data_IF_991504540009
#
_entry.id   IF_991504540009
#
_cell.length_a   1.000
_cell.length_b   1.000
_cell.length_c   1.000
_cell.angle_alpha   90.00
_cell.angle_beta   90.00
_cell.angle_gamma   90.00
#
_symmetry.space_group_name_H-M   'P 1'
#
loop_
_entity.id
_entity.type
_entity.pdbx_description
1 polymer ?
#
# COMPACT_ATOMS: atom_id res chain seq x y z
N UNK A 1 18.83 13.59 -16.58
CA UNK A 1 18.57 13.82 -15.05
C UNK A 1 17.01 13.34 -14.61
N UNK A 2 16.70 13.23 -15.34
CA UNK A 2 15.22 12.76 -14.91
C UNK A 2 15.22 10.90 -14.44
N UNK A 3 16.46 10.23 -15.10
CA UNK A 3 16.47 8.78 -14.74
C UNK A 3 17.03 8.69 -13.56
N UNK A 4 17.63 9.77 -12.77
CA UNK A 4 18.86 9.39 -11.84
C UNK A 4 18.53 9.54 -10.84
N UNK A 5 16.94 10.84 -10.92
CA UNK A 5 15.86 10.89 -9.88
C UNK A 5 15.18 9.87 -9.33
N UNK A 6 14.51 8.65 -10.66
CA UNK A 6 13.84 7.77 -10.69
C UNK A 6 14.44 6.44 -9.62
N UNK A 7 16.22 6.12 -10.08
CA UNK A 7 16.89 5.74 -9.78
C UNK A 7 17.14 6.02 -8.17
N UNK A 8 17.54 7.13 -7.93
CA UNK A 8 17.63 7.64 -6.07
C UNK A 8 16.27 7.25 -5.53
N UNK A 9 14.99 7.58 -5.78
CA UNK A 9 13.97 7.45 -5.64
C UNK A 9 13.44 5.68 -5.09
N UNK A 10 13.90 4.47 -6.13
CA UNK A 10 13.60 3.33 -6.41
C UNK A 10 14.68 2.60 -5.14
N UNK A 11 16.03 3.83 -5.09
CA UNK A 11 16.46 2.96 -4.12
C UNK A 11 16.00 3.70 -2.39
N UNK A 12 15.61 5.05 -2.25
CA UNK A 12 15.14 5.03 -1.01
C UNK A 12 14.23 3.92 -0.81
N UNK A 13 12.65 3.92 -1.65
CA UNK A 13 11.97 3.13 -1.78
C UNK A 13 12.01 1.76 -1.22
N UNK A 14 12.94 1.36 -1.53
CA UNK A 14 13.79 -0.18 -1.25
C UNK A 14 13.87 -0.10 0.20
N UNK A 15 14.67 0.09 0.34
CA UNK A 15 15.29 0.66 1.73
C UNK A 15 14.42 0.82 2.85
N UNK A 16 13.10 1.77 2.17
CA UNK A 16 11.95 2.15 3.51
C UNK A 16 11.26 0.38 2.95
N UNK A 17 11.30 -0.03 2.07
CA UNK A 17 9.97 -1.20 2.03
C UNK A 17 11.20 -2.41 2.51
N UNK A 18 12.12 -2.74 2.61
CA UNK A 18 12.85 -3.35 3.87
C UNK A 18 12.70 -3.27 5.42
N UNK A 19 12.40 -2.29 6.00
CA UNK A 19 12.74 -1.76 7.19
C UNK A 19 10.34 -1.99 7.17
N UNK A 20 10.45 -0.99 7.17
CA UNK A 20 9.18 -0.97 7.29
C UNK A 20 7.66 -2.20 7.19
N UNK A 21 8.25 -3.04 5.56
CA UNK A 21 7.94 -4.62 5.28
C UNK A 21 7.86 -5.43 5.97
N UNK A 22 9.41 -5.68 6.59
CA UNK A 22 9.63 -6.73 7.89
C UNK A 22 8.61 -6.47 9.19
N UNK A 23 8.69 -5.09 9.38
CA UNK A 23 7.91 -4.87 10.59
C UNK A 23 6.48 -5.02 10.34
N UNK A 24 5.51 -5.03 9.22
CA UNK A 24 4.48 -5.24 9.06
C UNK A 24 3.87 -6.93 8.66
N UNK A 25 5.08 -7.38 8.53
CA UNK A 25 4.86 -8.68 7.72
C UNK A 25 5.13 -9.57 9.27
N UNK A 26 6.14 -9.11 9.81
CA UNK A 26 6.26 -10.03 11.08
C UNK A 26 5.24 -9.64 12.17
N UNK A 27 4.83 -8.68 12.12
CA UNK A 27 2.81 -8.44 13.04
C UNK A 27 2.29 -9.85 12.55
N UNK A 28 2.05 -9.49 10.91
CA UNK A 28 0.81 -10.47 10.66
C UNK A 28 1.36 -11.69 10.45
N UNK A 29 2.72 -12.39 11.00
CA UNK A 29 2.88 -13.66 10.57
C UNK A 29 3.15 -14.05 12.15
N UNK A 30 3.19 -13.16 13.24
CA UNK A 30 3.07 -13.50 14.58
C UNK A 30 2.19 -13.67 15.70
N UNK A 31 0.76 -12.79 14.17
CA UNK A 31 -0.27 -12.70 15.44
C UNK A 31 -1.60 -12.78 14.05
N UNK A 32 -1.33 -13.95 13.54
CA UNK A 32 -2.54 -14.33 12.48
C UNK A 32 -3.85 -14.09 12.85
N UNK A 33 -4.19 -14.70 14.34
CA UNK A 33 -5.34 -14.27 14.96
C UNK A 33 -5.88 -12.45 14.90
N UNK A 34 -5.14 -11.97 14.78
CA UNK A 34 -4.97 -10.57 14.48
C UNK A 34 -5.79 -10.14 13.32
N UNK A 35 -5.67 -10.89 12.18
CA UNK A 35 -6.15 -10.15 11.03
C UNK A 35 -7.56 -10.73 10.42
N UNK A 36 -7.98 -8.84 10.50
CA UNK A 36 -10.01 -8.97 10.49
C UNK A 36 -9.92 -7.80 10.08
N UNK A 37 -11.45 -7.40 10.19
CA UNK A 37 -12.08 -5.75 9.64
C UNK A 37 -11.60 -4.94 11.24
N UNK A 38 -12.26 -5.35 12.15
CA UNK A 38 -11.80 -4.44 13.36
C UNK A 38 -10.52 -4.39 13.91
N UNK A 39 -9.67 -5.97 14.20
CA UNK A 39 -8.50 -6.10 14.15
C UNK A 39 -7.78 -4.86 13.62
N UNK A 40 -7.76 -4.96 12.18
CA UNK A 40 -6.78 -4.42 11.72
C UNK A 40 -7.12 -2.75 11.99
N UNK A 41 -8.45 -2.57 12.20
CA UNK A 41 -8.88 -0.64 12.35
C UNK A 41 -8.36 -0.55 13.81
N UNK A 42 -8.48 -1.75 14.51
CA UNK A 42 -7.68 -1.26 15.99
C UNK A 42 -6.04 -0.94 15.94
N UNK A 43 -5.43 -1.97 15.32
CA UNK A 43 -4.12 -1.72 14.84
C UNK A 43 -3.95 -0.49 14.55
N UNK A 44 -4.76 0.09 13.28
CA UNK A 44 -4.31 1.46 12.56
C UNK A 44 -4.04 2.56 13.24
N UNK A 45 -6.01 2.65 14.24
CA UNK A 45 -6.31 4.03 14.99
C UNK A 45 -5.61 3.76 16.78
N UNK A 46 -6.33 2.85 17.50
CA UNK A 46 -5.56 2.70 18.18
C UNK A 46 -4.66 2.72 18.80
N UNK A 47 -3.66 1.18 18.17
CA UNK A 47 -2.84 0.92 18.12
C UNK A 47 -1.66 2.25 17.06
N UNK A 48 -2.35 3.03 16.86
CA UNK A 48 -1.21 4.47 16.57
C UNK A 48 -0.39 4.11 15.26
N UNK A 49 -0.69 2.85 14.34
CA UNK A 49 0.13 2.50 13.72
C UNK A 49 -0.22 2.93 12.13
N UNK A 50 -1.13 3.97 11.62
CA UNK A 50 -1.42 4.55 10.55
C UNK A 50 -0.13 5.40 10.02
N UNK A 51 0.79 5.90 10.75
CA UNK A 51 2.13 6.69 10.04
C UNK A 51 2.48 5.45 9.46
N UNK A 52 2.88 4.55 10.13
CA UNK A 52 3.46 3.76 9.64
C UNK A 52 2.93 2.80 8.36
N UNK A 53 1.71 2.88 8.08
CA UNK A 53 0.71 2.22 6.64
C UNK A 53 0.72 2.98 5.72
N UNK A 54 0.67 4.38 6.37
CA UNK A 54 0.77 5.55 5.44
C UNK A 54 2.12 5.83 4.55
N UNK A 55 3.26 5.39 5.20
CA UNK A 55 5.06 5.08 4.42
C UNK A 55 4.65 4.41 4.12
N UNK A 56 4.01 2.94 4.32
CA UNK A 56 4.74 1.42 3.41
C UNK A 56 4.03 2.00 1.99
N UNK A 57 2.46 2.31 2.43
CA UNK A 57 1.53 3.06 1.16
C UNK A 57 2.49 3.06 0.20
N UNK A 58 3.04 4.67 0.20
CA UNK A 58 3.77 5.52 -0.41
C UNK A 58 5.05 4.58 -1.06
N UNK A 59 6.14 4.08 -0.08
CA UNK A 59 6.72 2.84 -0.34
C UNK A 59 6.78 2.06 -1.79
N UNK A 60 5.27 1.12 -1.16
CA UNK A 60 5.01 0.13 -2.28
C UNK A 60 5.07 1.39 -3.59
N UNK A 61 3.85 1.59 -3.67
CA UNK A 61 3.34 2.13 -5.30
C UNK A 61 4.72 2.95 -5.41
N UNK A 62 5.43 3.99 -4.91
CA UNK A 62 6.56 4.64 -6.16
C UNK A 62 7.84 3.53 -6.31
N UNK A 63 8.04 2.61 -5.29
CA UNK A 63 8.77 1.42 -5.81
C UNK A 63 8.53 0.79 -6.73
N UNK A 64 7.23 0.17 -6.86
CA UNK A 64 6.47 -0.34 -7.74
C UNK A 64 6.52 -0.42 -8.93
N UNK A 65 5.95 1.06 -8.63
CA UNK A 65 5.84 1.89 -9.88
C UNK A 65 7.25 2.43 -10.93
N UNK A 66 7.98 2.57 -10.33
CA UNK A 66 9.31 2.64 -10.66
C UNK A 66 9.96 1.48 -11.48
N UNK A 67 9.60 0.81 -10.43
CA UNK A 67 10.29 -0.40 -11.48
C UNK A 67 9.79 -1.28 -12.22
N UNK A 68 8.76 -0.86 -12.26
CA UNK A 68 7.59 -1.57 -13.25
C UNK A 68 8.10 -0.39 -14.74
N UNK A 69 8.08 0.65 -14.89
CA UNK A 69 8.66 1.46 -16.05
C UNK A 69 9.95 1.28 -16.28
N UNK A 70 11.00 1.15 -15.20
CA UNK A 70 12.11 0.39 -15.97
C UNK A 70 12.31 -0.84 -16.55
N UNK A 71 11.46 -1.92 -16.49
CA UNK A 71 11.51 -3.29 -16.38
C UNK A 71 10.47 -2.80 -18.13
N UNK A 72 9.48 -2.17 -18.07
CA UNK A 72 8.77 -1.91 -19.20
C UNK A 72 9.81 -1.35 -20.31
N UNK A 73 10.90 -0.32 -19.91
CA UNK A 73 11.57 -0.24 -21.00
C UNK A 73 13.11 -0.42 -21.34
N UNK A 74 13.53 -1.44 -20.12
CA UNK A 74 14.31 -2.91 -20.57
C UNK A 74 14.04 -3.91 -21.33
N UNK A 75 12.11 -4.20 -21.76
CA UNK A 75 11.90 -4.90 -22.17
C UNK A 75 11.14 -4.28 -23.26
N UNK A 76 11.39 -3.50 -23.93
CA UNK A 76 10.59 -2.59 -25.20
C UNK A 76 9.53 -2.97 -24.78
N UNK A 77 8.64 -2.35 -24.05
CA UNK A 77 7.14 -2.81 -23.66
C UNK A 77 6.78 -1.31 -24.11
N UNK A 78 5.32 -1.11 -25.21
CA UNK A 78 4.56 0.00 -25.95
C UNK A 78 6.32 0.57 -26.80
N UNK A 79 7.18 -0.12 -27.05
CA UNK A 79 8.07 0.46 -28.05
C UNK A 79 7.21 0.49 -29.81
N UNK A 80 7.48 2.14 -29.89
CA UNK A 80 7.15 2.43 -31.23
C UNK A 80 7.55 3.18 -32.57
N UNK A 81 7.87 3.52 -32.96
CA UNK A 81 8.66 3.68 -33.95
C UNK A 81 9.25 5.08 -33.82
N UNK A 82 8.88 5.97 -32.31
CA UNK A 82 8.73 7.71 -32.39
C UNK A 82 9.40 6.62 -30.54
N UNK A 83 10.95 6.75 -30.32
CA UNK A 83 11.16 6.56 -29.01
C UNK A 83 10.91 7.43 -28.20
N UNK A 84 10.55 8.44 -28.22
CA UNK A 84 10.70 9.71 -27.50
C UNK A 84 8.97 9.82 -27.24
N UNK A 85 8.25 9.65 -27.75
CA UNK A 85 6.68 9.34 -27.99
C UNK A 85 6.68 8.00 -26.83
N UNK A 86 7.53 7.29 -27.06
CA UNK A 86 7.11 5.52 -26.81
C UNK A 86 7.57 5.64 -25.00
N UNK A 87 9.04 6.86 -24.78
CA UNK A 87 8.85 7.23 -23.00
C UNK A 87 7.67 8.11 -22.69
N UNK A 88 6.98 8.62 -23.64
CA UNK A 88 5.90 9.38 -23.10
C UNK A 88 4.75 8.94 -22.50
N UNK A 89 3.93 8.07 -23.56
CA UNK A 89 3.61 6.77 -23.04
C UNK A 89 3.99 6.17 -21.68
N UNK A 90 4.88 5.63 -21.96
CA UNK A 90 4.92 4.29 -20.34
C UNK A 90 5.41 5.82 -19.35
N UNK A 91 5.67 6.68 -18.98
CA UNK A 91 5.47 7.81 -17.84
C UNK A 91 4.27 8.18 -17.56
N UNK A 92 3.58 8.55 -18.81
CA UNK A 92 1.94 8.48 -18.52
C UNK A 92 1.27 7.44 -17.88
N UNK A 93 1.37 6.10 -18.35
CA UNK A 93 0.62 4.89 -18.28
C UNK A 93 1.09 4.85 -16.22
N UNK A 94 3.14 5.38 -16.35
CA UNK A 94 3.35 4.97 -14.66
C UNK A 94 2.33 5.80 -13.51
N UNK A 95 2.56 7.31 -14.24
CA UNK A 95 1.76 7.93 -13.53
C UNK A 95 0.26 8.21 -12.69
N UNK A 96 -0.24 7.53 -14.51
CA UNK A 96 -1.87 7.32 -13.83
C UNK A 96 -2.06 6.22 -12.77
N UNK A 97 -1.08 4.80 -13.27
CA UNK A 97 -0.83 3.82 -11.81
C UNK A 97 -0.56 4.12 -10.66
N UNK A 98 0.45 5.19 -10.61
CA UNK A 98 0.16 5.65 -9.35
C UNK A 98 -0.31 6.22 -8.37
N UNK A 99 -0.75 7.23 -9.51
CA UNK A 99 -1.93 8.31 -8.76
C UNK A 99 -3.46 7.43 -8.39
N UNK A 100 -3.29 6.10 -9.02
CA UNK A 100 -4.73 5.50 -8.97
C UNK A 100 -4.65 4.32 -7.85
N UNK A 101 -3.45 3.70 -7.91
CA UNK A 101 -3.20 2.96 -6.43
C UNK A 101 -2.83 3.81 -5.31
N UNK A 102 -2.48 4.96 -5.34
CA UNK A 102 -2.43 5.53 -4.08
C UNK A 102 -3.46 6.36 -3.46
N UNK A 103 -4.37 6.70 -4.77
CA UNK A 103 -6.01 7.41 -4.18
C UNK A 103 -6.16 6.02 -3.51
N UNK A 104 -6.66 4.77 -4.10
CA UNK A 104 -7.17 3.90 -4.01
C UNK A 104 -6.58 3.35 -2.67
N UNK A 105 -5.22 3.41 -1.94
CA UNK A 105 -4.62 3.05 -0.96
C UNK A 105 -4.44 4.56 0.34
N UNK A 106 -5.02 5.59 -0.12
CA UNK A 106 -5.47 6.35 1.04
C UNK A 106 -6.62 5.96 1.31
N UNK A 107 -7.91 5.82 0.37
CA UNK A 107 -9.28 5.46 0.39
C UNK A 107 -9.19 4.54 1.36
N UNK A 108 -8.80 3.71 1.53
CA UNK A 108 -8.81 2.41 2.18
C UNK A 108 -8.23 2.45 3.63
N UNK A 109 -6.68 3.65 3.73
CA UNK A 109 -6.44 4.02 4.80
C UNK A 109 -7.51 4.63 5.40
N UNK A 110 -8.68 5.78 5.09
CA UNK A 110 -8.93 6.37 5.57
C UNK A 110 -10.19 5.62 5.94
N UNK A 111 -10.79 4.76 5.11
CA UNK A 111 -12.24 3.57 5.61
C UNK A 111 -11.50 2.55 7.23
N UNK A 112 -10.63 2.51 7.29
CA UNK A 112 -10.07 1.93 8.45
C UNK A 112 -9.72 2.92 9.68
N UNK A 113 -8.90 3.82 9.27
CA UNK A 113 -9.21 5.38 10.87
C UNK A 113 -10.63 5.11 10.55
N UNK A 114 -11.55 5.63 9.88
CA UNK A 114 -13.06 5.39 10.27
C UNK A 114 -13.46 4.55 11.62
N UNK A 115 -13.34 3.33 10.93
CA UNK A 115 -13.55 2.34 11.60
C UNK A 115 -12.91 1.80 12.44
N UNK A 116 -11.87 2.13 12.71
CA UNK A 116 -10.57 2.05 13.97
C UNK A 116 -11.71 3.10 15.20
N UNK A 117 -11.97 4.78 14.52
CA UNK A 117 -12.60 5.93 15.57
C UNK A 117 -14.00 5.03 15.90
N UNK A 118 -14.42 4.66 15.12
CA UNK A 118 -16.31 4.31 15.68
C UNK A 118 -16.19 3.19 16.44
N UNK A 119 -14.98 1.80 16.36
CA UNK A 119 -14.88 0.98 17.12
C UNK A 119 -14.17 1.03 18.44
N UNK A 120 -13.22 2.41 18.41
CA UNK A 120 -12.49 2.55 19.87
C UNK A 120 -12.75 2.32 21.30
N UNK A 121 -14.27 2.44 21.56
CA UNK A 121 -14.66 1.95 22.49
C UNK A 121 -14.95 0.63 22.72
N UNK A 122 -14.49 -0.11 21.88
CA UNK A 122 -14.33 -1.80 22.06
C UNK A 122 -13.31 -2.27 21.24
N UNK A 123 -12.27 -1.50 21.33
CA UNK A 123 -11.08 -1.67 20.23
C UNK A 123 -10.20 -3.07 21.73
N UNK A 124 -9.81 -4.22 20.61
CA UNK A 124 -9.86 -5.18 20.91
C UNK A 124 -10.54 -6.46 21.08
N UNK A 125 -12.03 -6.22 20.88
CA UNK A 125 -13.19 -7.16 20.41
C UNK A 125 -13.07 -7.52 19.11
N UNK A 126 -12.93 -8.94 19.09
CA UNK A 126 -12.57 -9.52 17.72
C UNK A 126 -14.31 -9.03 16.57
N UNK A 127 -13.89 -9.72 15.58
CA UNK A 127 -14.96 -9.10 14.63
C UNK A 127 -15.82 -10.76 14.87
N UNK A 128 -16.87 -10.74 14.86
CA UNK A 128 -18.07 -11.38 14.39
C UNK A 128 -19.15 -11.60 13.75
N UNK A 129 -19.07 -12.17 12.43
CA UNK A 129 -20.18 -12.23 11.40
C UNK A 129 -21.63 -12.23 12.14
N UNK A 130 -22.18 -11.90 11.36
CA UNK A 130 -23.67 -11.79 11.59
C UNK A 130 -24.21 -13.15 11.50
N UNK A 131 -24.03 -13.51 10.96
CA UNK A 131 -24.60 -15.17 10.88
C UNK A 131 -24.23 -16.09 12.12
N UNK A 132 -22.84 -15.85 12.91
CA UNK A 132 -22.53 -16.38 13.64
C UNK A 132 -23.24 -15.94 14.99
N UNK A 133 -23.25 -14.84 15.12
CA UNK A 133 -24.05 -13.62 16.01
C UNK A 133 -25.45 -14.57 16.09
N UNK A 134 -26.19 -14.49 15.02
CA UNK A 134 -27.58 -15.26 14.97
C UNK A 134 -27.42 -17.09 15.27
N UNK A 135 -26.35 -17.63 15.03
CA UNK A 135 -26.43 -18.94 15.83
C UNK A 135 -26.29 -19.48 17.34
N UNK A 136 -26.18 -18.45 17.77
CA UNK A 136 -25.61 -18.61 19.16
C UNK A 136 -26.68 -17.38 20.54
N UNK A 137 -27.57 -16.99 20.02
CA UNK A 137 -29.08 -16.48 20.16
C UNK A 137 -30.57 -16.89 20.50
#
# INVERSE_FOLDING_TARGET
HSDTGLWWLQLWTGFALFFLGTVHLYGMLVHPELIGPYESADRIWTGTMWPLYLLLLFAVELHGSVGLYRLALKWGWLEGRDPAASRRRLRAVKTAFSVFFVGLGLVTLLAYVQLGIAHADRAGEPYVPTAAKAARG
#
